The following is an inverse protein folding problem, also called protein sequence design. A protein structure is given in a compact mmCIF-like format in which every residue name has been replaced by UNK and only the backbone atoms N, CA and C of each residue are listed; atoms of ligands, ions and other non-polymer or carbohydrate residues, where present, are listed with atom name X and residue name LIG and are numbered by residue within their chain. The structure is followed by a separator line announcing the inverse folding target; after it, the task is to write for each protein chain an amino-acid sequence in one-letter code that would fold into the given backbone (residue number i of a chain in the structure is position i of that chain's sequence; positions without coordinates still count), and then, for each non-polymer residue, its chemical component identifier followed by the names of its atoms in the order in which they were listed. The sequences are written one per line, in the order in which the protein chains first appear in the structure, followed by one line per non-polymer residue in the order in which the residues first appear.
data_IF_431317364832
#
_entry.id   IF_431317364832
#
_cell.length_a   1.000
_cell.length_b   1.000
_cell.length_c   1.000
_cell.angle_alpha   90.00
_cell.angle_beta   90.00
_cell.angle_gamma   90.00
#
_symmetry.space_group_name_H-M   'P 1'
#
loop_
_entity.id
_entity.type
_entity.pdbx_description
1 polymer ?
#
# COMPACT_ATOMS: atom_id res chain seq x y z
N UNK A 1 24.17 3.99 -25.29
CA UNK A 1 23.15 3.02 -26.71
C UNK A 1 21.84 2.76 -26.16
N UNK A 2 21.04 3.82 -26.94
CA UNK A 2 19.71 3.92 -26.19
C UNK A 2 18.58 2.31 -26.17
N UNK A 3 18.64 1.83 -25.09
CA UNK A 3 17.30 0.77 -25.95
C UNK A 3 16.51 1.13 -25.08
N UNK A 4 15.68 1.81 -26.12
CA UNK A 4 14.16 2.33 -26.06
C UNK A 4 12.81 0.57 -26.30
N UNK A 5 12.66 0.73 -24.86
CA UNK A 5 11.85 -1.00 -25.10
C UNK A 5 10.65 -0.46 -25.08
N UNK A 6 10.42 -0.14 -26.79
CA UNK A 6 9.19 0.14 -27.34
C UNK A 6 7.86 -0.71 -26.27
N UNK A 7 7.56 -1.03 -25.27
CA UNK A 7 6.19 -1.48 -25.10
C UNK A 7 4.95 -0.96 -25.23
N UNK A 8 4.32 -1.21 -26.55
CA UNK A 8 3.33 -0.85 -27.20
C UNK A 8 1.99 -1.72 -26.31
N UNK A 9 1.77 -1.47 -24.96
CA UNK A 9 0.40 -1.79 -24.70
C UNK A 9 -0.81 -0.59 -25.07
N UNK A 10 -1.52 -1.22 -26.64
CA UNK A 10 -2.60 -0.72 -26.82
C UNK A 10 -3.70 -0.93 -25.95
N UNK A 11 -4.31 -0.20 -24.09
CA UNK A 11 -5.75 -0.31 -24.09
C UNK A 11 -6.77 0.40 -24.40
N UNK A 12 -7.27 -0.15 -25.92
CA UNK A 12 -8.18 0.59 -26.69
C UNK A 12 -9.91 -0.08 -25.38
N UNK A 13 -10.23 0.79 -24.58
CA UNK A 13 -11.35 0.44 -23.51
C UNK A 13 -11.98 1.34 -24.36
N UNK A 14 -12.98 0.78 -25.47
CA UNK A 14 -14.57 1.11 -25.74
C UNK A 14 -15.31 0.30 -25.01
N UNK A 15 -15.19 1.74 -24.21
CA UNK A 15 -16.90 1.56 -23.49
C UNK A 15 -18.23 2.00 -24.61
N UNK A 16 -18.94 0.87 -24.70
CA UNK A 16 -19.62 0.91 -25.59
C UNK A 16 -21.54 0.90 -24.72
N UNK A 17 -21.63 1.57 -24.05
CA UNK A 17 -23.50 2.37 -23.77
C UNK A 17 -24.53 2.10 -24.74
N UNK A 18 -24.70 0.82 -24.24
CA UNK A 18 -26.03 0.76 -24.88
C UNK A 18 -27.16 0.49 -24.39
N UNK A 19 -27.73 1.71 -24.80
CA UNK A 19 -29.16 2.26 -23.62
C UNK A 19 -30.01 0.87 -24.16
N UNK A 20 -30.50 -0.15 -22.61
CA UNK A 20 -32.19 -0.37 -23.20
C UNK A 20 -33.20 0.11 -22.82
N UNK A 21 -34.35 0.31 -23.53
CA UNK A 21 -35.61 1.19 -23.33
C UNK A 21 -36.38 0.08 -22.82
N UNK A 22 -36.98 0.61 -21.99
CA UNK A 22 -38.65 0.16 -21.83
C UNK A 22 -39.44 -0.16 -22.62
N UNK A 23 -40.04 -1.53 -22.66
CA UNK A 23 -42.05 -1.65 -22.90
C UNK A 23 -42.21 -2.84 -22.30
N UNK A 24 -43.08 -2.76 -21.57
CA UNK A 24 -44.33 -3.02 -21.06
C UNK A 24 -45.13 -3.99 -21.28
N UNK A 25 -45.66 -4.44 -20.54
CA UNK A 25 -47.24 -5.32 -20.45
C UNK A 25 -47.42 -6.70 -21.29
N UNK A 26 -47.78 -7.67 -20.57
CA UNK A 26 -49.25 -7.59 -19.97
C UNK A 26 -49.68 -8.62 -19.16
N UNK A 27 -50.63 -8.67 -18.65
CA UNK A 27 -51.54 -9.85 -17.84
C UNK A 27 -51.98 -11.39 -18.88
N UNK A 28 -52.39 -12.37 -17.97
CA UNK A 28 -52.99 -12.59 -18.07
C UNK A 28 -53.34 -14.00 -16.78
N UNK A 29 -54.42 -14.32 -16.03
CA UNK A 29 -55.12 -15.07 -15.04
C UNK A 29 -55.63 -15.94 -15.74
N UNK A 30 -55.54 -17.23 -14.52
CA UNK A 30 -56.62 -17.95 -14.24
C UNK A 30 -56.25 -18.93 -13.09
N UNK A 31 -57.11 -19.23 -12.31
CA UNK A 31 -57.25 -20.33 -11.40
C UNK A 31 -57.77 -21.32 -11.73
N UNK A 32 -57.06 -22.09 -11.11
CA UNK A 32 -58.30 -23.59 -10.33
C UNK A 32 -57.76 -24.96 -10.00
N UNK A 33 -57.61 -25.10 -8.50
CA UNK A 33 -57.78 -26.32 -7.83
C UNK A 33 -57.80 -27.60 -8.37
N UNK A 34 -57.45 -28.25 -6.84
CA UNK A 34 -57.61 -29.86 -7.00
C UNK A 34 -56.52 -30.56 -6.24
N UNK A 35 -57.39 -30.72 -5.09
CA UNK A 35 -56.92 -31.42 -3.67
C UNK A 35 -56.45 -32.89 -4.42
N UNK A 36 -55.75 -33.54 -3.67
CA UNK A 36 -55.56 -34.88 -2.65
C UNK A 36 -54.62 -35.07 -2.13
N UNK A 37 -54.81 -35.94 -1.23
CA UNK A 37 -53.72 -36.15 0.09
C UNK A 37 -52.66 -37.18 -0.73
N UNK A 38 -52.03 -37.22 -0.43
CA UNK A 38 -51.10 -39.06 -0.67
C UNK A 38 -49.71 -38.52 0.84
N UNK A 39 -49.56 -38.96 1.81
CA UNK A 39 -48.53 -39.03 2.80
C UNK A 39 -47.42 -39.95 1.94
N UNK A 40 -46.61 -39.39 1.94
CA UNK A 40 -45.47 -40.28 1.74
C UNK A 40 -43.98 -39.89 2.72
N UNK A 41 -43.69 -40.98 3.75
CA UNK A 41 -42.79 -40.29 4.45
C UNK A 41 -41.33 -40.55 3.50
N UNK A 42 -40.74 -39.17 3.55
CA UNK A 42 -39.20 -39.62 2.82
C UNK A 42 -38.22 -38.32 3.32
N UNK A 43 -37.40 -39.04 3.78
CA UNK A 43 -35.75 -38.43 4.11
C UNK A 43 -35.77 -36.93 3.68
N UNK A 44 -35.34 -36.26 5.32
CA UNK A 44 -34.79 -34.74 4.83
C UNK A 44 -33.58 -34.76 4.31
N UNK A 45 -33.91 -34.05 3.07
CA UNK A 45 -32.59 -33.72 2.14
C UNK A 45 -32.43 -32.34 2.89
N UNK A 46 -30.96 -32.53 3.59
CA UNK A 46 -30.74 -31.16 3.85
C UNK A 46 -30.72 -30.07 2.74
N UNK A 47 -31.15 -29.47 2.69
CA UNK A 47 -30.84 -28.09 1.68
C UNK A 47 -30.05 -27.45 2.69
N UNK A 48 -29.05 -26.67 1.42
CA UNK A 48 -27.94 -26.49 2.49
C UNK A 48 -28.69 -24.57 2.36
N UNK A 49 -28.29 -23.66 3.54
CA UNK A 49 -29.46 -22.37 3.65
C UNK A 49 -28.07 -21.65 2.78
N UNK A 50 -27.43 -22.03 2.02
CA UNK A 50 -26.50 -21.25 1.35
C UNK A 50 -27.38 -20.48 0.28
N UNK A 51 -28.45 -20.89 -0.24
CA UNK A 51 -29.00 -20.15 -1.64
C UNK A 51 -29.63 -18.78 -1.42
N UNK A 52 -30.05 -18.37 0.54
CA UNK A 52 -30.71 -17.52 0.22
C UNK A 52 -30.10 -16.24 0.90
N UNK A 53 -28.44 -16.13 1.04
CA UNK A 53 -27.72 -14.64 0.60
C UNK A 53 -28.12 -13.77 -0.18
N UNK A 54 -29.17 -12.48 0.41
CA UNK A 54 -29.44 -11.42 -0.53
C UNK A 54 -27.72 -11.22 -1.01
N UNK A 55 -27.30 -11.23 -2.77
CA UNK A 55 -26.59 -10.84 -3.48
C UNK A 55 -25.76 -9.12 -2.58
N UNK A 56 -26.79 -8.36 -2.14
CA UNK A 56 -25.64 -7.63 -1.36
C UNK A 56 -25.40 -7.42 -0.29
N UNK A 57 -25.69 -8.77 0.43
CA UNK A 57 -24.62 -9.11 2.45
C UNK A 57 -22.90 -9.86 1.41
N UNK A 58 -23.27 -10.14 0.59
CA UNK A 58 -22.15 -11.06 0.01
C UNK A 58 -21.02 -10.43 -0.09
N UNK A 59 -21.13 -9.46 -1.04
CA UNK A 59 -20.42 -8.29 -1.81
C UNK A 59 -19.43 -7.60 -0.06
N UNK A 60 -19.57 -7.43 1.09
CA UNK A 60 -18.66 -6.88 2.15
C UNK A 60 -18.29 -8.07 2.81
N UNK A 61 -18.32 -9.06 2.69
CA UNK A 61 -17.36 -10.43 2.71
C UNK A 61 -16.25 -10.92 2.24
N UNK A 62 -15.85 -10.11 1.19
CA UNK A 62 -14.70 -10.69 0.06
C UNK A 62 -13.69 -10.05 0.47
N UNK A 63 -13.16 -10.19 1.89
CA UNK A 63 -11.29 -9.81 2.13
C UNK A 63 -10.38 -9.89 1.23
N UNK A 64 -10.60 -11.08 0.33
CA UNK A 64 -9.79 -11.07 -1.20
C UNK A 64 -9.31 -9.87 -1.72
N UNK A 65 -10.19 -9.05 -2.08
CA UNK A 65 -10.75 -8.08 -2.67
C UNK A 65 -10.05 -6.37 -2.06
N UNK A 66 -10.35 -6.52 -0.69
CA UNK A 66 -9.55 -5.19 0.07
C UNK A 66 -7.93 -5.25 0.04
N UNK A 67 -7.59 -4.13 -0.35
CA UNK A 67 -5.96 -3.98 -0.13
C UNK A 67 -5.15 -3.81 1.12
N UNK A 68 -4.57 -4.75 1.02
CA UNK A 68 -3.82 -4.61 2.70
C UNK A 68 -3.95 -2.99 3.03
N UNK A 69 -4.18 -3.28 4.38
CA UNK A 69 -3.65 -2.07 5.96
C UNK A 69 -5.26 -1.22 5.07
N UNK A 70 -6.50 -1.34 4.60
CA UNK A 70 -7.99 -1.06 4.93
C UNK A 70 -8.82 -2.02 5.86
N UNK A 71 -9.16 -1.53 6.16
CA UNK A 71 -10.83 -2.18 7.17
C UNK A 71 -11.84 -1.18 7.10
N UNK A 72 -12.61 -1.71 6.52
CA UNK A 72 -14.12 -0.94 6.77
C UNK A 72 -15.49 -1.93 7.62
N UNK A 73 -15.95 -0.74 7.63
CA UNK A 73 -17.49 -1.62 7.75
C UNK A 73 -18.30 -2.65 9.13
N UNK A 74 -16.97 -2.70 10.02
CA UNK A 74 -17.48 -3.72 11.19
C UNK A 74 -17.33 -3.32 12.41
N UNK A 75 -18.04 -2.68 12.95
CA UNK A 75 -17.61 -2.20 14.46
C UNK A 75 -17.15 -3.42 15.30
N UNK A 76 -16.11 -2.76 16.28
CA UNK A 76 -15.86 -3.62 17.30
C UNK A 76 -14.55 -4.85 16.59
N UNK A 77 -14.72 -4.63 15.45
CA UNK A 77 -13.15 -5.68 14.71
C UNK A 77 -11.81 -5.14 15.01
N UNK A 78 -11.24 -5.98 15.31
CA UNK A 78 -9.45 -5.92 15.24
C UNK A 78 -9.20 -6.23 13.72
N UNK A 79 -7.82 -5.29 13.42
CA UNK A 79 -7.00 -6.05 12.56
C UNK A 79 -5.35 -6.00 13.22
N UNK A 80 -4.87 -7.37 12.60
CA UNK A 80 -3.35 -6.95 12.87
C UNK A 80 -2.94 -7.20 11.96
N UNK A 81 -1.55 -6.83 11.51
CA UNK A 81 -0.79 -6.54 9.90
C UNK A 81 0.90 -6.58 10.29
N UNK A 82 1.16 -7.06 9.06
CA UNK A 82 2.40 -7.35 9.34
C UNK A 82 3.48 -6.95 7.91
N UNK A 83 3.99 -6.14 7.24
CA UNK A 83 4.33 -6.01 6.08
C UNK A 83 5.73 -6.03 5.73
N UNK A 84 6.35 -6.55 4.93
CA UNK A 84 7.82 -7.07 4.36
C UNK A 84 8.34 -6.02 3.51
N UNK A 85 9.08 -4.98 2.75
CA UNK A 85 9.35 -4.50 1.96
C UNK A 85 10.71 -4.15 1.64
N UNK A 86 11.38 -4.42 0.34
CA UNK A 86 12.85 -4.77 -0.10
C UNK A 86 12.84 -3.48 -1.37
N UNK A 87 13.58 -2.85 -1.23
CA UNK A 87 13.57 -1.81 -2.03
C UNK A 87 15.28 -2.20 -2.63
N UNK A 88 15.14 -2.63 -3.85
CA UNK A 88 16.52 -1.84 -4.26
C UNK A 88 16.87 -0.96 -5.37
N UNK A 89 18.22 0.22 -5.49
CA UNK A 89 18.19 1.05 -5.90
C UNK A 89 19.62 0.97 -6.36
N UNK A 90 19.78 1.74 -7.81
CA UNK A 90 21.03 1.06 -8.24
C UNK A 90 21.05 1.90 -10.05
N UNK A 91 22.45 2.52 -9.82
CA UNK A 91 22.25 3.80 -10.99
C UNK A 91 21.72 4.81 -10.34
N UNK A 92 22.31 6.36 -10.86
CA UNK A 92 22.44 7.36 -10.53
C UNK A 92 21.07 8.07 -11.61
N UNK A 93 20.34 9.16 -10.99
CA UNK A 93 19.33 10.20 -12.38
C UNK A 93 19.61 11.41 -11.63
N UNK A 94 20.05 12.26 -12.32
CA UNK A 94 19.83 14.26 -12.63
C UNK A 94 18.97 14.32 -13.26
N UNK A 95 17.73 14.85 -12.50
CA UNK A 95 16.29 14.92 -13.25
C UNK A 95 15.94 13.79 -13.58
N UNK A 96 15.91 13.55 -15.10
CA UNK A 96 15.59 11.73 -15.94
C UNK A 96 16.32 11.92 -16.64
N UNK A 97 18.20 12.33 -16.40
CA UNK A 97 19.10 11.62 -17.31
C UNK A 97 19.80 10.98 -16.27
N UNK A 98 20.65 9.67 -17.06
CA UNK A 98 21.19 8.85 -16.11
C UNK A 98 22.81 9.50 -15.84
N UNK A 99 23.35 9.54 -14.85
CA UNK A 99 24.90 10.17 -14.15
C UNK A 99 25.48 9.26 -13.65
N UNK A 100 26.67 9.00 -14.38
CA UNK A 100 27.29 7.76 -14.12
C UNK A 100 28.27 8.80 -12.47
N UNK A 101 28.97 6.94 -11.63
CA UNK A 101 29.72 7.17 -10.49
C UNK A 101 31.06 8.44 -10.73
N UNK A 102 31.46 7.90 -11.66
CA UNK A 102 32.60 9.09 -12.21
C UNK A 102 32.61 10.61 -12.58
N UNK A 103 31.00 10.56 -12.77
CA UNK A 103 30.67 12.35 -13.07
C UNK A 103 30.35 12.67 -11.65
N UNK A 104 29.70 11.75 -10.88
CA UNK A 104 29.78 12.24 -9.50
C UNK A 104 30.77 12.71 -8.75
N UNK A 105 31.82 11.74 -8.71
CA UNK A 105 33.10 11.82 -7.95
C UNK A 105 34.43 13.01 -8.88
N UNK A 106 33.28 14.07 -9.60
CA UNK A 106 34.16 15.32 -9.94
C UNK A 106 33.54 16.23 -8.95
N UNK A 107 32.54 16.04 -8.73
CA UNK A 107 31.85 16.70 -7.64
C UNK A 107 31.93 16.56 -6.20
N UNK A 108 31.99 15.64 -5.50
CA UNK A 108 31.93 15.10 -4.44
C UNK A 108 33.36 13.84 -4.66
N UNK A 109 33.59 13.97 -3.25
CA UNK A 109 35.05 13.22 -2.94
C UNK A 109 34.59 11.28 -2.63
N UNK A 110 33.00 11.50 -2.44
CA UNK A 110 32.26 10.15 -2.37
C UNK A 110 30.96 9.78 -2.79
N UNK A 111 30.51 8.64 -3.69
CA UNK A 111 29.17 8.76 -4.49
C UNK A 111 28.83 7.29 -3.88
N UNK A 112 27.77 7.19 -4.17
CA UNK A 112 26.85 5.76 -3.83
C UNK A 112 26.71 5.17 -5.33
N UNK A 113 27.05 3.92 -5.09
CA UNK A 113 27.10 2.76 -6.30
C UNK A 113 25.57 2.35 -6.22
N UNK A 114 25.36 1.85 -5.51
CA UNK A 114 24.03 1.25 -4.93
C UNK A 114 23.38 0.89 -3.28
N UNK A 115 22.56 0.85 -3.43
CA UNK A 115 21.55 0.51 -2.11
C UNK A 115 20.35 -0.49 -1.48
N UNK A 116 20.52 -1.02 -0.82
CA UNK A 116 18.88 -2.02 -0.05
C UNK A 116 18.48 -1.02 1.01
N UNK A 117 16.87 -1.09 1.17
CA UNK A 117 16.48 -0.81 1.63
C UNK A 117 15.71 -2.21 2.68
N UNK A 118 15.72 -2.67 3.51
CA UNK A 118 14.30 -3.84 3.96
C UNK A 118 13.80 -2.94 4.94
N UNK A 119 12.20 -2.80 4.72
CA UNK A 119 11.34 -2.30 5.80
C UNK A 119 10.40 -3.26 6.74
N UNK A 120 10.28 -3.18 7.78
CA UNK A 120 9.12 -4.24 8.62
C UNK A 120 8.41 -3.09 9.58
N UNK A 121 7.05 -3.56 8.86
CA UNK A 121 5.74 -2.86 9.17
C UNK A 121 4.98 -3.62 10.11
N UNK A 122 4.82 -3.15 11.63
CA UNK A 122 4.20 -3.83 12.35
C UNK A 122 2.71 -2.88 12.58
N UNK A 123 1.61 -3.64 12.16
CA UNK A 123 0.25 -2.25 11.75
C UNK A 123 -0.59 -3.40 13.06
N UNK A 124 -1.67 -2.21 13.71
CA UNK A 124 -2.65 -2.76 14.37
C UNK A 124 -3.53 -1.52 14.11
N UNK A 125 -4.74 -2.27 14.02
CA UNK A 125 -6.20 -1.40 13.60
C UNK A 125 -7.17 -1.98 14.59
N UNK A 126 -7.97 -0.99 14.88
CA UNK A 126 -9.96 -1.17 15.45
C UNK A 126 -10.66 -0.18 14.69
N UNK A 127 -11.74 -0.98 14.73
CA UNK A 127 -12.94 -0.22 14.63
C UNK A 127 -13.47 -0.09 15.47
N UNK A 128 -13.81 1.40 16.35
CA UNK A 128 -14.68 1.48 17.56
C UNK A 128 -16.52 1.29 16.88
N UNK A 129 -16.53 1.62 15.72
CA UNK A 129 -17.96 1.76 14.63
C UNK A 129 -17.50 1.51 13.61
N UNK A 130 -19.02 1.29 13.17
CA UNK A 130 -18.91 0.98 11.52
C UNK A 130 -18.29 2.25 10.89
N UNK A 131 -17.85 3.47 11.33
CA UNK A 131 -17.39 4.54 10.21
C UNK A 131 -16.04 4.50 10.65
N UNK A 132 -15.69 4.71 11.83
CA UNK A 132 -14.26 4.59 12.33
C UNK A 132 -13.27 3.91 12.82
N UNK A 133 -12.13 4.08 12.02
CA UNK A 133 -11.07 2.79 11.97
C UNK A 133 -10.05 3.75 12.85
N UNK A 134 -9.43 3.16 13.61
CA UNK A 134 -8.00 3.90 14.44
C UNK A 134 -6.94 2.65 14.52
N UNK A 135 -6.11 3.71 13.81
CA UNK A 135 -4.48 2.53 13.18
C UNK A 135 -3.55 3.16 14.02
N UNK A 136 -2.43 2.37 14.23
CA UNK A 136 -1.17 2.43 14.74
C UNK A 136 -0.49 1.85 14.03
N UNK A 137 1.05 2.03 13.76
CA UNK A 137 1.49 1.84 12.59
C UNK A 137 3.79 2.01 12.99
N UNK A 138 4.20 1.09 13.29
CA UNK A 138 5.67 1.25 13.33
C UNK A 138 6.57 0.25 12.01
N UNK A 139 7.41 1.20 11.78
CA UNK A 139 8.11 0.63 10.95
C UNK A 139 9.29 0.53 11.65
N UNK A 140 10.45 -0.43 11.31
CA UNK A 140 11.78 -0.89 11.33
C UNK A 140 12.56 -0.95 10.07
N UNK A 141 13.30 -0.13 9.80
CA UNK A 141 14.37 0.07 8.51
C UNK A 141 16.12 -0.46 8.93
N UNK A 142 16.10 -1.50 7.81
CA UNK A 142 17.34 -1.87 7.43
C UNK A 142 17.93 -1.34 6.00
N UNK A 143 19.06 -0.64 5.88
CA UNK A 143 19.61 0.08 5.14
C UNK A 143 21.41 0.04 5.18
N UNK A 144 21.37 -0.31 3.52
CA UNK A 144 23.06 -0.75 3.57
C UNK A 144 23.37 -0.15 1.91
N UNK A 145 24.09 0.66 1.84
CA UNK A 145 24.29 1.70 0.95
C UNK A 145 25.88 1.27 0.00
N UNK A 146 26.07 1.26 -0.62
CA UNK A 146 27.29 0.99 -0.98
C UNK A 146 28.05 1.88 -1.47
N UNK A 147 29.39 2.31 -1.09
CA UNK A 147 30.13 4.12 -1.84
C UNK A 147 31.44 3.31 -2.12
N UNK A 148 31.73 4.64 -2.94
CA UNK A 148 33.33 4.56 -3.43
C UNK A 148 33.41 5.98 -3.70
N UNK A 149 35.19 5.99 -3.21
CA UNK A 149 35.92 7.25 -3.27
C UNK A 149 36.47 7.76 -4.34
N UNK A 150 37.15 8.91 -4.03
CA UNK A 150 37.62 9.38 -5.34
C UNK A 150 39.13 8.47 -5.82
N UNK A 151 39.11 7.83 -4.47
CA UNK A 151 40.89 7.20 -4.58
C UNK A 151 40.71 5.77 -5.59
N UNK A 152 38.82 5.62 -5.67
CA UNK A 152 38.54 4.11 -5.31
C UNK A 152 38.55 3.16 -4.69
N UNK A 153 38.58 3.48 -3.41
CA UNK A 153 38.03 2.56 -2.21
C UNK A 153 36.99 2.37 -2.09
N UNK A 154 36.10 1.35 -2.00
CA UNK A 154 34.59 0.71 -1.62
C UNK A 154 34.66 0.53 -0.04
N UNK A 155 33.39 1.52 0.33
CA UNK A 155 32.99 0.86 2.04
C UNK A 155 31.70 0.49 1.78
N UNK A 156 31.12 0.81 2.75
CA UNK A 156 29.49 0.28 3.88
C UNK A 156 29.25 1.17 3.89
N UNK A 157 27.94 2.76 3.88
CA UNK A 157 27.43 2.84 4.68
C UNK A 157 25.79 1.84 5.74
N UNK A 158 26.11 1.73 6.52
CA UNK A 158 24.64 1.28 7.20
C UNK A 158 23.65 2.34 8.20
N UNK A 159 22.16 1.99 7.89
CA UNK A 159 21.64 2.37 8.77
C UNK A 159 20.48 1.41 9.44
N UNK A 160 19.94 0.88 10.60
CA UNK A 160 19.08 0.51 11.15
C UNK A 160 18.40 1.10 12.21
N UNK A 161 17.08 0.84 12.49
CA UNK A 161 16.56 1.60 13.49
C UNK A 161 14.35 1.33 13.14
N UNK A 162 14.04 1.41 14.41
CA UNK A 162 12.89 1.49 14.54
C UNK A 162 12.25 3.23 14.09
N UNK A 163 11.64 2.92 12.81
CA UNK A 163 10.88 4.92 12.42
C UNK A 163 10.53 5.42 13.07
N UNK A 164 9.56 6.97 12.56
CA UNK A 164 8.34 7.29 13.34
C UNK A 164 7.12 6.19 13.57
N UNK A 165 6.66 6.37 14.26
CA UNK A 165 5.30 5.94 14.85
C UNK A 165 3.86 6.61 14.22
N UNK A 166 3.41 5.92 13.39
CA UNK A 166 1.92 6.63 12.82
C UNK A 166 1.09 6.26 13.80
N UNK A 167 -0.01 7.41 14.18
CA UNK A 167 -1.42 7.33 14.57
C UNK A 167 -2.40 7.40 13.29
N UNK A 168 -3.35 6.85 12.97
CA UNK A 168 -4.16 7.36 12.01
C UNK A 168 -5.47 6.69 12.14
N UNK A 169 -6.02 7.96 12.54
CA UNK A 169 -8.28 7.63 12.53
C UNK A 169 -8.07 7.56 10.85
N UNK A 170 -8.98 6.78 10.44
CA UNK A 170 -9.86 6.55 9.07
C UNK A 170 -11.67 6.85 9.45
N UNK A 171 -12.28 7.90 8.66
CA UNK A 171 -13.25 7.93 9.12
C UNK A 171 -14.19 7.74 7.20
N UNK A 172 -15.36 6.70 7.48
CA UNK A 172 -16.29 6.97 6.58
C UNK A 172 -17.18 7.59 6.29
N UNK A 173 -16.91 8.44 5.50
CA UNK A 173 -17.93 10.21 4.90
C UNK A 173 -18.68 9.57 3.75
N UNK A 174 -18.87 8.53 3.26
CA UNK A 174 -19.28 8.39 2.38
C UNK A 174 -19.76 6.62 2.34
N UNK A 175 -20.68 6.50 2.22
CA UNK A 175 -20.99 5.24 0.96
C UNK A 175 -22.55 5.08 0.63
N UNK A 176 -22.29 4.29 -0.67
CA UNK A 176 -23.81 3.71 -1.16
C UNK A 176 -24.67 2.82 -0.18
N UNK A 177 -26.17 2.63 -0.49
CA UNK A 177 -26.81 1.98 0.16
C UNK A 177 -26.36 0.57 -0.21
N UNK A 178 -25.82 0.02 -1.00
CA UNK A 178 -25.42 -1.65 -1.89
C UNK A 178 -24.11 -1.34 -1.20
N UNK A 179 -23.17 -0.36 -0.47
CA UNK A 179 -22.07 -0.66 0.41
C UNK A 179 -20.74 -0.83 -0.61
N UNK A 180 -21.21 -0.64 -2.02
CA UNK A 180 -19.81 -0.78 -3.15
C UNK A 180 -19.40 0.42 -2.95
N UNK A 181 -19.66 1.65 -3.04
CA UNK A 181 -18.66 2.58 -3.10
C UNK A 181 -18.55 3.38 -1.98
N UNK A 182 -17.25 3.46 -1.06
CA UNK A 182 -17.03 3.89 -0.09
C UNK A 182 -16.18 5.06 0.01
N UNK A 183 -15.73 6.00 0.44
CA UNK A 183 -15.44 7.29 0.60
C UNK A 183 -14.64 7.23 1.88
N UNK A 184 -13.37 7.18 2.68
CA UNK A 184 -12.85 7.45 3.34
C UNK A 184 -12.21 8.53 3.56
N UNK A 185 -12.30 9.58 5.01
CA UNK A 185 -11.21 10.85 4.69
C UNK A 185 -9.89 10.08 5.72
N UNK A 186 -8.92 10.00 5.44
CA UNK A 186 -7.93 9.69 6.46
C UNK A 186 -7.00 10.73 7.22
N UNK A 187 -6.67 10.78 8.07
CA UNK A 187 -6.02 11.92 9.28
C UNK A 187 -4.74 11.15 9.91
N UNK A 188 -4.41 11.76 10.46
CA UNK A 188 -2.85 11.67 11.41
C UNK A 188 -2.06 12.08 11.86
N UNK A 189 -1.13 11.57 12.90
CA UNK A 189 0.09 12.07 12.89
C UNK A 189 1.24 10.97 13.17
N UNK A 190 2.50 11.46 11.90
CA UNK A 190 3.41 10.88 12.83
C UNK A 190 4.47 11.38 14.33
N UNK A 191 4.75 10.32 15.18
CA UNK A 191 5.24 10.77 15.99
C UNK A 191 7.07 10.56 15.93
N UNK A 192 7.53 11.73 16.16
CA UNK A 192 9.26 11.21 15.78
C UNK A 192 10.09 10.34 16.70
N UNK A 193 9.44 8.92 16.61
CA UNK A 193 10.21 8.09 17.66
C UNK A 193 11.38 7.31 17.21
N UNK A 194 11.75 7.51 15.58
CA UNK A 194 13.03 6.79 15.32
C UNK A 194 14.00 8.10 15.50
N UNK A 195 15.25 7.35 15.47
CA UNK A 195 16.38 8.43 15.74
C UNK A 195 16.80 9.21 14.72
N UNK A 196 17.33 10.26 14.60
CA UNK A 196 18.05 10.55 13.55
C UNK A 196 19.90 11.32 14.17
N UNK A 197 20.00 10.66 14.91
CA UNK A 197 21.39 10.60 15.63
C UNK A 197 22.37 9.31 15.26
N UNK A 198 21.85 8.39 14.16
CA UNK A 198 22.89 7.27 13.75
C UNK A 198 24.39 8.06 13.47
N UNK A 199 25.25 7.10 13.54
CA UNK A 199 26.71 7.23 13.80
C UNK A 199 27.14 5.98 13.14
N UNK A 200 28.60 6.78 12.25
CA UNK A 200 29.77 5.65 11.62
C UNK A 200 30.54 6.05 11.73
N UNK A 201 31.91 4.98 12.76
CA UNK A 201 32.60 5.26 12.47
C UNK A 201 32.99 6.78 13.28
N UNK A 202 32.62 6.83 14.02
CA UNK A 202 31.81 9.19 14.46
C UNK A 202 31.86 9.77 13.83
N UNK A 203 30.93 9.47 12.69
CA UNK A 203 30.48 10.47 11.79
C UNK A 203 29.04 10.28 11.95
N UNK A 204 28.53 11.03 11.58
CA UNK A 204 26.42 11.28 11.61
C UNK A 204 26.55 11.11 10.10
N UNK A 205 25.47 9.59 10.16
CA UNK A 205 25.52 9.06 8.27
C UNK A 205 24.30 9.97 8.14
N UNK A 206 24.03 10.13 6.96
CA UNK A 206 23.21 10.89 5.63
C UNK A 206 22.07 11.03 6.30
N UNK A 207 21.54 11.72 5.60
CA UNK A 207 19.76 11.95 5.86
C UNK A 207 19.14 11.07 5.35
N UNK A 208 19.02 10.17 4.11
CA UNK A 208 18.80 8.86 3.92
C UNK A 208 18.76 7.69 4.17
N UNK A 209 19.68 7.66 5.37
CA UNK A 209 20.11 6.42 6.10
C UNK A 209 19.92 6.61 7.66
N UNK A 210 19.33 7.67 7.92
CA UNK A 210 18.50 7.75 9.49
C UNK A 210 17.52 7.41 9.26
N UNK A 211 16.79 6.52 10.26
CA UNK A 211 15.50 5.54 10.72
C UNK A 211 14.41 6.82 10.73
N UNK A 212 14.65 7.55 11.34
CA UNK A 212 13.46 8.55 12.21
C UNK A 212 13.52 10.14 10.87
N UNK A 213 12.48 10.98 11.18
CA UNK A 213 12.66 12.05 10.61
C UNK A 213 12.82 13.54 11.79
N UNK A 214 12.66 12.92 13.03
CA UNK A 214 13.27 13.95 14.08
C UNK A 214 12.02 14.97 13.86
N UNK A 215 11.02 15.12 13.24
CA UNK A 215 10.00 15.87 13.19
C UNK A 215 8.25 15.11 13.37
N UNK A 216 7.82 16.05 14.29
CA UNK A 216 6.06 15.80 14.14
C UNK A 216 5.00 16.01 12.86
N UNK A 217 4.73 15.33 12.26
CA UNK A 217 4.10 14.68 11.00
C UNK A 217 2.97 15.13 10.91
N UNK A 218 1.64 15.87 10.12
CA UNK A 218 0.48 15.35 9.53
C UNK A 218 0.38 14.58 8.47
N UNK A 219 -0.57 13.35 8.77
CA UNK A 219 -0.90 12.63 8.16
C UNK A 219 -2.43 12.72 7.29
N UNK A 220 -2.77 13.49 6.50
CA UNK A 220 -3.66 14.13 5.76
C UNK A 220 -3.84 12.59 4.36
N UNK A 221 -5.33 12.30 4.28
CA UNK A 221 -5.41 11.46 3.37
C UNK A 221 -6.91 11.48 2.95
N UNK A 222 -7.25 10.62 1.61
CA UNK A 222 -8.83 10.46 1.21
C UNK A 222 -8.18 8.78 0.84
N UNK A 223 -9.09 8.33 0.60
CA UNK A 223 -9.19 6.78 -0.08
C UNK A 223 -10.87 6.84 -0.41
N UNK A 224 -10.96 6.27 -1.65
CA UNK A 224 -11.94 6.30 -2.37
C UNK A 224 -11.92 4.32 -2.74
N UNK A 225 -12.63 3.85 -2.65
CA UNK A 225 -13.08 2.15 -2.61
C UNK A 225 -15.01 1.76 -3.76
N UNK A 226 -14.18 1.31 -4.53
CA UNK A 226 -15.34 0.87 -5.54
C UNK A 226 -15.32 -0.70 -5.58
N UNK A 227 -16.62 -1.45 -5.49
CA UNK A 227 -16.02 -3.65 -5.53
C UNK A 227 -17.74 -3.87 -6.11
N UNK A 228 -17.39 -5.00 -6.36
CA UNK A 228 -18.49 -5.43 -6.88
C UNK A 228 -18.20 -7.27 -6.39
N UNK A 229 -18.67 -8.42 -6.78
CA UNK A 229 -18.61 -9.28 -6.03
C UNK A 229 -17.25 -10.07 -6.89
N UNK A 230 -16.58 -9.61 -7.74
CA UNK A 230 -15.55 -10.15 -8.24
C UNK A 230 -14.14 -9.26 -8.67
N UNK A 231 -14.92 -7.77 -8.56
CA UNK A 231 -13.96 -7.07 -8.90
C UNK A 231 -13.47 -5.69 -7.48
N UNK A 232 -12.33 -5.37 -7.39
CA UNK A 232 -12.21 -4.11 -7.04
C UNK A 232 -11.58 -3.23 -7.35
N UNK A 233 -11.51 -1.86 -7.08
CA UNK A 233 -10.94 -0.93 -7.53
C UNK A 233 -10.60 0.12 -6.99
N UNK A 234 -9.75 1.15 -6.91
CA UNK A 234 -9.87 2.34 -5.89
C UNK A 234 -8.79 3.50 -5.88
N UNK A 235 -8.83 4.28 -5.04
CA UNK A 235 -7.61 5.45 -5.63
C UNK A 235 -7.51 5.77 -3.69
N UNK A 236 -6.75 6.22 -3.67
CA UNK A 236 -5.91 6.86 -2.32
C UNK A 236 -4.95 7.72 -2.77
N UNK A 237 -5.16 8.90 -1.99
CA UNK A 237 -3.82 10.03 -1.86
C UNK A 237 -3.87 10.06 -0.52
N UNK A 238 -2.63 10.33 0.07
CA UNK A 238 -1.78 10.56 1.13
C UNK A 238 -0.51 11.75 1.00
N UNK A 239 -0.81 12.62 2.22
CA UNK A 239 1.03 13.76 2.40
C UNK A 239 1.04 13.31 3.98
N UNK A 240 2.13 13.40 3.78
CA UNK A 240 3.24 13.80 5.32
C UNK A 240 3.62 14.78 5.12
N UNK A 241 2.93 15.78 5.85
CA UNK A 241 3.53 17.12 6.08
C UNK A 241 3.89 17.33 7.51
N UNK A 242 5.39 17.79 7.26
CA UNK A 242 6.46 18.05 8.45
C UNK A 242 6.44 18.99 9.43
N UNK A 243 6.12 18.99 10.31
CA UNK A 243 5.81 20.28 11.28
C UNK A 243 7.43 21.20 12.05
N UNK A 244 7.80 22.21 11.37
CA UNK A 244 9.68 22.52 12.47
C UNK A 244 10.57 21.79 11.73
N UNK A 245 11.29 22.14 12.66
CA UNK A 245 12.90 21.16 12.31
C UNK A 245 12.87 20.62 13.72
N UNK A 246 13.99 19.57 13.85
CA UNK A 246 14.09 18.88 14.27
C UNK A 246 15.37 19.46 15.17
N UNK A 247 16.18 18.54 16.34
CA UNK A 247 17.25 19.17 17.25
C UNK A 247 18.72 19.43 16.29
N UNK A 248 18.66 18.63 14.87
CA UNK A 248 19.69 19.18 13.78
C UNK A 248 19.21 20.00 13.07
N UNK A 249 18.71 20.93 13.54
CA UNK A 249 17.82 22.51 12.44
C UNK A 249 17.47 21.86 11.17
N UNK A 250 17.52 20.52 10.60
CA UNK A 250 16.75 20.79 9.58
C UNK A 250 15.61 19.90 9.08
N UNK A 251 14.26 19.79 8.29
CA UNK A 251 13.47 19.00 8.05
C UNK A 251 12.92 18.37 6.92
N UNK A 252 13.45 16.80 6.78
CA UNK A 252 12.92 16.36 5.67
C UNK A 252 11.58 16.81 5.11
N UNK A 253 11.97 17.00 3.56
CA UNK A 253 10.82 17.57 2.46
C UNK A 253 9.25 16.84 2.62
N UNK A 254 8.04 17.61 2.56
CA UNK A 254 6.95 16.88 2.30
C UNK A 254 7.16 16.01 1.60
N UNK A 255 5.78 14.73 2.07
CA UNK A 255 6.13 13.74 0.67
C UNK A 255 4.39 13.84 0.40
N UNK A 256 4.05 13.59 -0.90
CA UNK A 256 2.90 13.33 -1.70
C UNK A 256 2.64 12.18 -2.57
N UNK A 257 1.75 11.56 -1.60
CA UNK A 257 1.69 10.00 -2.60
C UNK A 257 0.33 9.75 -3.13
N UNK A 258 0.02 9.10 -4.18
CA UNK A 258 -1.09 8.60 -4.79
C UNK A 258 -0.82 7.04 -5.41
N UNK A 259 -2.03 6.45 -5.19
CA UNK A 259 -2.15 5.06 -5.45
C UNK A 259 -3.32 5.00 -6.17
N UNK A 260 -3.38 4.05 -7.47
CA UNK A 260 -5.19 3.78 -8.19
C UNK A 260 -4.38 2.31 -8.54
N UNK A 261 -5.53 1.43 -8.22
CA UNK A 261 -5.42 -0.12 -8.27
C UNK A 261 -6.93 -0.62 -8.93
N UNK A 262 -6.48 -1.68 -9.18
CA UNK A 262 -7.75 -2.59 -9.80
C UNK A 262 -7.07 -3.63 -9.26
N UNK A 263 -8.32 -4.84 -8.75
CA UNK A 263 -8.20 -6.05 -8.54
C UNK A 263 -9.35 -6.91 -8.77
N UNK A 264 -8.84 -8.38 -9.19
CA UNK A 264 -9.90 -9.37 -9.78
C UNK A 264 -9.48 -10.68 -9.18
N UNK A 265 -10.82 -10.88 -8.67
CA UNK A 265 -10.59 -12.56 -7.55
C UNK A 265 -11.12 -13.81 -8.64
N UNK A 266 -9.72 -14.19 -9.09
CA UNK A 266 -9.56 -15.35 -9.95
C UNK A 266 -10.58 -16.53 -9.23
N UNK A 267 -10.62 -16.64 -8.48
CA UNK A 267 -10.87 -18.02 -7.16
C UNK A 267 -10.85 -17.70 -5.87
N UNK A 268 -11.77 -18.54 -4.91
CA UNK A 268 -12.74 -18.30 -3.91
C UNK A 268 -11.41 -17.54 -2.81
N UNK A 269 -10.06 -18.35 -3.31
CA UNK A 269 -8.75 -17.74 -2.26
C UNK A 269 -7.63 -17.06 -2.74
N UNK A 270 -8.13 -16.54 -4.26
CA UNK A 270 -6.80 -16.04 -5.30
C UNK A 270 -7.50 -14.90 -5.90
N UNK A 271 -6.78 -13.17 -5.51
CA UNK A 271 -7.03 -12.49 -6.44
C UNK A 271 -5.85 -12.07 -7.19
N UNK A 272 -5.88 -11.30 -8.39
CA UNK A 272 -4.89 -10.66 -8.74
C UNK A 272 -4.91 -9.17 -8.93
N UNK A 273 -3.74 -8.20 -8.26
CA UNK A 273 -4.19 -6.63 -8.68
C UNK A 273 -2.82 -6.21 -9.82
N UNK A 274 -3.14 -4.80 -9.91
CA UNK A 274 -2.50 -4.48 -10.78
C UNK A 274 -2.72 -2.73 -10.71
N UNK A 275 -1.64 -2.09 -10.58
CA UNK A 275 -1.82 -0.33 -9.90
C UNK A 275 -0.96 0.59 -10.79
N UNK A 276 -1.02 1.83 -10.34
CA UNK A 276 0.32 2.85 -10.48
C UNK A 276 0.20 3.37 -8.96
N UNK A 277 1.66 4.04 -8.43
CA UNK A 277 1.66 4.55 -7.05
C UNK A 277 2.99 5.67 -7.83
N UNK A 278 2.31 7.03 -7.84
CA UNK A 278 2.97 7.99 -7.73
C UNK A 278 3.56 8.77 -6.52
N UNK A 279 4.34 9.12 -6.04
CA UNK A 279 4.86 9.67 -5.55
C UNK A 279 5.54 11.39 -5.87
N UNK A 280 5.90 12.05 -5.12
CA UNK A 280 6.87 13.80 -4.88
C UNK A 280 6.62 13.59 -4.03
N UNK A 281 8.35 14.33 -3.55
CA UNK A 281 9.25 14.73 -2.10
C UNK A 281 9.98 15.53 -2.61
N UNK A 282 9.83 16.86 -1.33
CA UNK A 282 10.06 17.80 -1.64
C UNK A 282 11.75 18.00 -1.00
N UNK A 283 12.84 18.83 -1.32
CA UNK A 283 14.12 18.78 -0.81
C UNK A 283 14.41 19.47 0.62
N UNK A 284 15.15 18.60 1.38
CA UNK A 284 15.44 19.20 2.84
C UNK A 284 15.29 20.65 3.00
N UNK A 285 14.41 21.10 4.19
CA UNK A 285 14.76 22.38 4.59
C UNK A 285 15.60 22.36 5.48
N UNK A 286 16.45 22.98 5.41
CA UNK A 286 17.58 23.65 6.73
C UNK A 286 19.04 22.76 6.51
N UNK A 287 19.70 22.63 7.09
CA UNK A 287 20.91 21.49 7.11
C UNK A 287 21.23 20.99 8.06
N UNK A 288 21.98 19.90 8.34
CA UNK A 288 22.30 19.29 10.01
C UNK A 288 24.00 19.65 9.58
N UNK A 289 24.19 20.17 11.18
CA UNK A 289 25.61 21.51 10.98
C UNK A 289 26.81 20.19 10.91
N UNK A 290 26.40 19.07 11.47
CA UNK A 290 27.41 18.10 11.60
C UNK A 290 27.34 16.83 10.08
N UNK A 291 26.48 17.27 9.13
CA UNK A 291 26.66 16.83 7.84
C UNK A 291 27.07 17.93 6.61
N UNK A 292 28.41 17.87 6.19
CA UNK A 292 29.15 18.70 5.18
C UNK A 292 28.20 18.29 3.52
N UNK A 293 27.84 19.10 3.05
CA UNK A 293 27.38 18.72 1.91
C UNK A 293 27.83 18.83 0.66
N UNK A 294 29.16 19.06 0.95
CA UNK A 294 30.29 19.00 -0.09
C UNK A 294 31.05 17.40 0.21
N UNK A 295 30.99 16.91 1.16
CA UNK A 295 31.43 15.25 0.81
C UNK A 295 30.50 14.24 0.33
N UNK A 296 29.59 14.23 -0.49
CA UNK A 296 28.63 13.78 -0.78
C UNK A 296 27.15 13.95 -1.28
N UNK A 297 26.14 13.54 -2.29
CA UNK A 297 25.23 14.12 -2.33
C UNK A 297 24.26 13.79 -1.73
N UNK A 298 24.17 12.88 -1.03
CA UNK A 298 23.29 12.19 -0.31
C UNK A 298 23.70 13.47 1.27
N UNK A 299 24.02 14.17 1.48
CA UNK A 299 24.63 14.76 2.56
C UNK A 299 23.99 16.68 2.28
N UNK A 300 23.78 16.72 0.61
CA UNK A 300 23.26 18.01 0.39
C UNK A 300 21.35 18.09 0.26
N UNK A 301 21.01 19.25 1.39
CA UNK A 301 19.58 19.17 1.64
C UNK A 301 18.71 19.53 0.46
N UNK A 302 19.57 20.55 -0.22
CA UNK A 302 18.93 20.60 -2.10
C UNK A 302 18.81 19.47 -2.99
N UNK A 303 19.28 18.21 -2.93
CA UNK A 303 19.38 17.54 -3.74
C UNK A 303 18.71 16.02 -3.10
N UNK A 304 17.76 15.96 -2.41
CA UNK A 304 16.63 15.10 -1.84
C UNK A 304 15.46 15.10 -2.47
N UNK A 305 15.14 15.87 -3.42
CA UNK A 305 13.76 16.11 -4.06
C UNK A 305 13.63 15.04 -4.58
N UNK A 306 12.23 15.08 -5.60
CA UNK A 306 12.13 14.18 -6.69
C UNK A 306 10.43 14.23 -6.87
N UNK A 307 10.65 13.26 -7.66
CA UNK A 307 8.94 12.27 -8.36
C UNK A 307 9.34 10.98 -8.90
N UNK A 308 8.10 10.22 -8.50
CA UNK A 308 8.48 8.59 -9.17
C UNK A 308 7.13 8.13 -9.52
N UNK A 309 7.07 7.81 -10.39
CA UNK A 309 5.46 6.49 -10.71
C UNK A 309 6.09 5.26 -11.32
N UNK A 310 5.34 4.39 -10.37
CA UNK A 310 5.82 3.10 -10.79
C UNK A 310 4.55 2.15 -11.04
N UNK A 311 4.72 1.23 -11.70
CA UNK A 311 3.67 0.39 -12.17
C UNK A 311 3.79 -1.00 -11.37
N UNK A 312 2.59 -1.23 -10.32
CA UNK A 312 2.20 -2.70 -9.53
C UNK A 312 1.71 -3.77 -9.49
N UNK A 313 2.27 -5.15 -9.76
CA UNK A 313 1.88 -6.19 -9.52
C UNK A 313 1.51 -7.02 -8.73
N UNK A 314 0.32 -7.27 -8.22
CA UNK A 314 0.31 -7.93 -7.00
C UNK A 314 -0.74 -9.33 -6.83
N UNK A 315 -0.36 -9.89 -5.96
CA UNK A 315 -1.22 -11.51 -5.80
C UNK A 315 -1.61 -11.76 -4.33
N UNK A 316 -3.12 -11.51 -3.86
CA UNK A 316 -3.78 -12.09 -3.07
C UNK A 316 -4.33 -13.26 -2.39
N UNK A 317 -3.71 -13.98 -1.56
CA UNK A 317 -3.94 -15.05 -0.87
C UNK A 317 -4.89 -14.58 0.71
N UNK A 318 -6.22 -15.56 -0.03
CA UNK A 318 -7.16 -15.41 1.82
C UNK A 318 -7.36 -17.19 1.84
N UNK A 319 -7.18 -17.65 2.99
CA UNK A 319 -7.91 -18.72 2.79
C UNK A 319 -9.01 -19.13 3.08
N UNK A 320 -9.71 -19.89 2.79
CA UNK A 320 -11.40 -20.53 2.11
C UNK A 320 -11.90 -19.62 3.26
N UNK A 321 -12.72 -18.26 3.48
CA UNK A 321 -14.11 -18.16 3.90
C UNK A 321 -14.90 -19.03 4.19
N UNK A 322 -14.90 -19.01 5.27
CA UNK A 322 -15.67 -19.84 6.33
C UNK A 322 -17.14 -19.33 5.62
N UNK A 323 -18.34 -20.25 4.94
CA UNK A 323 -19.53 -20.11 4.86
C UNK A 323 -19.96 -19.06 6.01
N UNK A 324 -20.43 -18.11 6.29
CA UNK A 324 -21.41 -17.37 7.38
C UNK A 324 -22.54 -18.16 7.26
N UNK A 325 -23.06 -19.62 8.48
CA UNK A 325 -24.21 -19.90 8.45
C UNK A 325 -24.22 -21.33 8.76
N UNK A 326 -23.33 -21.67 9.80
CA UNK A 326 -23.25 -23.18 10.19
C UNK A 326 -23.02 -24.38 9.19
N UNK A 327 -22.36 -24.30 8.54
CA UNK A 327 -21.62 -25.06 7.23
C UNK A 327 -20.45 -25.89 8.42
N UNK A 328 -20.78 -27.11 7.94
CA UNK A 328 -19.48 -28.42 8.57
C UNK A 328 -17.90 -27.84 8.38
N UNK A 329 -17.75 -26.76 7.29
CA UNK A 329 -16.21 -26.63 6.79
C UNK A 329 -15.85 -25.45 7.97
N UNK A 330 -16.75 -25.11 8.37
CA UNK A 330 -16.43 -24.16 9.87
C UNK A 330 -16.57 -24.33 11.51
N UNK A 331 -16.11 -26.28 10.99
CA UNK A 331 -16.33 -26.28 12.44
C UNK A 331 -15.00 -26.94 13.15
N UNK A 332 -13.88 -26.93 12.18
CA UNK A 332 -12.25 -27.42 12.73
C UNK A 332 -11.93 -25.99 13.81
N UNK A 333 -11.12 -26.21 14.18
CA UNK A 333 -10.31 -24.78 15.03
C UNK A 333 -9.31 -24.40 13.92
N UNK A 334 -8.72 -25.47 13.12
CA UNK A 334 -7.74 -24.82 11.80
C UNK A 334 -8.85 -23.89 10.87
N UNK A 335 -10.02 -24.24 11.11
CA UNK A 335 -10.79 -23.54 9.67
C UNK A 335 -11.05 -22.05 10.31
N UNK A 336 -11.05 -21.95 11.32
CA UNK A 336 -11.70 -20.86 12.35
C UNK A 336 -9.86 -19.72 12.47
N UNK A 337 -9.11 -20.38 12.49
CA UNK A 337 -7.94 -19.54 12.55
C UNK A 337 -7.55 -19.30 11.51
N UNK A 338 -8.17 -20.03 10.11
CA UNK A 338 -7.69 -19.01 9.14
C UNK A 338 -8.50 -18.06 8.44
N UNK A 339 -9.52 -17.95 8.70
CA UNK A 339 -10.73 -16.89 8.41
C UNK A 339 -9.63 -16.01 9.09
N UNK A 340 -10.45 -14.49 8.23
CA UNK A 340 -9.55 -13.08 7.86
C UNK A 340 -8.09 -13.20 7.82
N UNK A 341 -7.54 -13.87 7.74
CA UNK A 341 -6.44 -13.65 6.94
C UNK A 341 -6.48 -13.54 5.70
N UNK A 342 -5.23 -12.76 5.18
CA UNK A 342 -4.59 -12.38 3.92
C UNK A 342 -3.57 -12.13 3.83
N UNK A 343 -2.35 -12.99 2.93
CA UNK A 343 -1.33 -12.71 2.39
C UNK A 343 -1.30 -11.90 1.20
N UNK A 344 -0.16 -11.09 1.16
CA UNK A 344 -0.01 -10.41 0.08
C UNK A 344 1.16 -9.98 -0.53
N UNK A 345 1.66 -10.22 -2.12
CA UNK A 345 2.81 -10.23 -2.57
C UNK A 345 2.98 -9.20 -3.76
N UNK A 346 3.14 -8.05 -3.72
CA UNK A 346 3.23 -7.31 -4.64
C UNK A 346 4.47 -6.51 -5.51
N UNK A 347 5.01 -6.51 -6.23
CA UNK A 347 5.70 -6.16 -7.09
C UNK A 347 5.66 -4.57 -7.29
N UNK A 348 6.66 -3.55 -7.37
CA UNK A 348 6.58 -2.32 -8.14
C UNK A 348 8.38 -2.32 -9.15
N UNK A 349 7.79 -1.79 -10.32
CA UNK A 349 8.81 -1.33 -10.81
C UNK A 349 8.52 0.44 -11.34
N UNK A 350 9.75 1.01 -11.45
CA UNK A 350 9.38 2.18 -11.85
C UNK A 350 9.30 2.49 -12.98
N UNK A 351 8.21 3.49 -13.98
CA UNK A 351 7.89 3.41 -15.54
C UNK A 351 8.68 5.41 -15.38
N UNK A 352 8.36 6.39 -14.77
CA UNK A 352 9.01 7.66 -14.51
C UNK A 352 9.31 7.65 -13.27
N UNK A 353 10.73 8.29 -13.01
CA UNK A 353 11.48 8.43 -12.13
C UNK A 353 12.36 10.42 -12.77
N UNK A 354 12.58 11.52 -11.83
CA UNK A 354 13.11 12.19 -11.68
C UNK A 354 13.36 12.73 -10.64
N UNK A 355 14.71 12.87 -10.38
CA UNK A 355 15.57 13.10 -9.04
C UNK A 355 15.81 14.87 -9.44
N UNK A 356 16.04 15.40 -8.38
CA UNK A 356 16.77 17.46 -7.99
C UNK A 356 18.00 17.10 -8.23
N UNK A 357 18.85 15.82 -7.45
CA UNK A 357 20.14 15.89 -7.58
C UNK A 357 21.05 14.77 -8.02
N UNK A 358 22.03 14.16 -8.56
CA UNK A 358 22.68 13.05 -8.62
C UNK A 358 22.30 12.01 -7.43
N UNK A 359 20.92 11.32 -7.46
CA UNK A 359 20.20 10.29 -6.84
C UNK A 359 20.08 8.96 -6.87
N UNK A 360 20.41 7.72 -6.09
CA UNK A 360 20.41 6.80 -6.38
C UNK A 360 18.58 6.34 -7.11
N UNK A 361 18.64 5.64 -8.42
CA UNK A 361 17.22 5.40 -8.46
C UNK A 361 16.78 4.13 -8.15
N UNK A 362 15.70 3.68 -8.26
CA UNK A 362 14.82 3.00 -7.61
C UNK A 362 14.44 1.94 -8.86
N UNK A 363 15.18 0.47 -8.71
CA UNK A 363 15.03 -0.21 -9.46
C UNK A 363 13.74 -1.13 -9.60
N UNK A 364 13.68 -1.63 -8.33
CA UNK A 364 12.16 -2.32 -8.02
C UNK A 364 12.00 -2.74 -6.58
N UNK A 365 10.73 -2.79 -6.35
CA UNK A 365 10.69 -3.05 -4.85
C UNK A 365 9.80 -4.08 -4.70
N UNK A 366 9.11 -5.04 -3.95
CA UNK A 366 8.75 -6.37 -3.67
C UNK A 366 8.16 -5.66 -1.94
N UNK A 367 6.88 -5.88 -2.47
CA UNK A 367 6.20 -6.27 -0.61
C UNK A 367 5.16 -7.33 -0.61
N UNK A 368 5.47 -7.83 0.56
CA UNK A 368 5.13 -9.00 1.24
C UNK A 368 4.15 -8.67 2.92
N UNK A 369 2.74 -8.28 2.58
CA UNK A 369 1.88 -8.50 3.51
C UNK A 369 1.41 -9.55 4.41
N UNK A 370 1.19 -10.06 5.55
CA UNK A 370 0.31 -10.67 6.00
C UNK A 370 -0.98 -9.83 7.05
N UNK A 371 -1.97 -9.76 7.02
CA UNK A 371 -3.31 -9.39 8.15
C UNK A 371 -4.41 -10.59 8.44
N UNK A 372 -4.30 -10.04 9.43
CA UNK A 372 -5.37 -11.33 10.39
C UNK A 372 -6.91 -10.09 11.12
N UNK A 373 -8.06 -10.06 10.55
CA UNK A 373 -9.19 -8.93 11.37
C UNK A 373 -9.98 -10.55 11.76
N UNK A 374 -10.32 -9.91 13.18
CA UNK A 374 -11.00 -10.81 14.01
C UNK A 374 -12.05 -9.56 15.00
#
# INVERSE_FOLDING_TARGET
MKRIVTLSLMLAATLSLKSASADEMAMSNSAVSGASDTKQMGTAESRSECDDMNAGEMVMMNSCLMPFGIMTGEAGKWMVGYQFMHEKMDGSLVGTDDISVSQILKQFPNAPTDMTMDMHMWMIMYAPTARLTLSAMIPYFRKEMNMVDVDGNHFVMRGNGIGDLELRPEYLIFQTADKRHQLLLNGGIGVPTGSIDEEMGGFRVDYCMQPGSGTVSLLPGLTYLGQTTTWSWGADFKATVRLGRNNHNYRLGNRYESRAWVMRQLTSWLAISTGLNGAVWENIEGADPDLDPMMEQTTDPNLQGGKRLDASFGLTFCPMPCCHGGSPCCSTAVTKFLDGQQLSVEGRVPIIQSLDGPQLENSWTINIGWQWMF
#
